data_IF_757951008704
#
_entry.id   IF_757951008704
#
_cell.length_a   1.000
_cell.length_b   1.000
_cell.length_c   1.000
_cell.angle_alpha   90.00
_cell.angle_beta   90.00
_cell.angle_gamma   90.00
#
_symmetry.space_group_name_H-M   'P 1'
#
loop_
_entity.id
_entity.type
_entity.pdbx_description
1 polymer ?
2 non-polymer ?
3 non-polymer ?
4 non-polymer ?
5 non-polymer ?
6 non-polymer ?
7 water ?
#
# COMPACT_ATOMS: atom_id res chain seq x y z
N UNK A 24 1.22 33.32 -7.76
CA UNK A 24 1.81 32.41 -6.78
C UNK A 24 3.10 31.81 -7.30
N UNK A 25 3.63 30.82 -6.57
CA UNK A 25 4.84 30.10 -6.95
C UNK A 25 4.55 28.62 -6.75
N UNK A 26 4.05 27.97 -7.80
CA UNK A 26 3.67 26.57 -7.72
C UNK A 26 4.90 25.67 -7.72
N UNK A 27 4.79 24.54 -7.06
CA UNK A 27 5.91 23.65 -6.82
C UNK A 27 5.81 22.42 -7.71
N UNK A 28 6.96 21.98 -8.22
CA UNK A 28 6.99 20.85 -9.15
C UNK A 28 6.93 19.51 -8.42
N UNK A 29 7.79 19.33 -7.42
CA UNK A 29 7.87 18.07 -6.68
C UNK A 29 7.74 18.34 -5.20
N UNK A 30 6.69 17.79 -4.59
CA UNK A 30 6.52 17.82 -3.14
C UNK A 30 7.29 16.65 -2.52
N UNK A 31 8.62 16.75 -2.65
CA UNK A 31 9.49 15.61 -2.35
C UNK A 31 9.56 15.37 -0.84
N UNK A 32 9.58 16.43 -0.05
CA UNK A 32 9.65 16.26 1.39
C UNK A 32 8.41 15.59 1.96
N UNK A 33 7.23 15.98 1.46
CA UNK A 33 5.99 15.35 1.91
C UNK A 33 5.91 13.91 1.44
N UNK A 34 6.32 13.64 0.20
CA UNK A 34 6.21 12.28 -0.35
C UNK A 34 7.12 11.31 0.40
N UNK A 35 8.29 11.78 0.85
CA UNK A 35 9.20 10.90 1.57
C UNK A 35 8.67 10.62 2.97
N UNK A 36 8.17 11.65 3.66
CA UNK A 36 7.62 11.46 5.00
C UNK A 36 6.43 10.49 4.96
N UNK A 37 5.61 10.58 3.92
CA UNK A 37 4.46 9.68 3.79
C UNK A 37 4.95 8.23 3.65
N UNK A 38 5.90 8.00 2.75
CA UNK A 38 6.40 6.64 2.54
C UNK A 38 7.13 6.11 3.77
N UNK A 39 7.93 6.96 4.41
CA UNK A 39 8.68 6.53 5.59
C UNK A 39 7.73 6.17 6.73
N UNK A 40 6.67 6.96 6.91
CA UNK A 40 5.72 6.71 7.99
C UNK A 40 4.98 5.39 7.78
N UNK A 41 4.63 5.08 6.53
CA UNK A 41 3.85 3.87 6.27
C UNK A 41 4.71 2.62 6.45
N UNK A 42 5.94 2.65 5.95
CA UNK A 42 6.79 1.46 6.02
C UNK A 42 7.21 1.17 7.46
N UNK A 43 7.41 2.22 8.26
CA UNK A 43 7.74 2.03 9.67
C UNK A 43 6.55 1.43 10.41
N UNK A 44 5.36 2.00 10.20
CA UNK A 44 4.15 1.47 10.84
C UNK A 44 3.86 0.05 10.39
N UNK A 45 4.20 -0.28 9.14
CA UNK A 45 3.91 -1.62 8.64
C UNK A 45 4.88 -2.65 9.20
N UNK A 46 6.18 -2.33 9.24
CA UNK A 46 7.16 -3.29 9.71
C UNK A 46 7.07 -3.52 11.20
N UNK A 47 6.73 -2.49 11.98
CA UNK A 47 6.66 -2.63 13.43
C UNK A 47 5.49 -3.53 13.81
N UNK A 48 4.32 -3.29 13.23
CA UNK A 48 3.15 -4.10 13.54
C UNK A 48 3.37 -5.55 13.13
N UNK A 49 3.95 -5.77 11.95
CA UNK A 49 4.27 -7.13 11.52
C UNK A 49 5.22 -7.81 12.51
N UNK A 50 6.17 -7.06 13.07
CA UNK A 50 7.16 -7.66 13.95
C UNK A 50 6.53 -8.09 15.27
N UNK A 51 5.70 -7.24 15.87
CA UNK A 51 5.17 -7.54 17.20
C UNK A 51 4.12 -8.64 17.13
N UNK A 52 3.43 -8.78 16.00
CA UNK A 52 2.49 -9.89 15.84
C UNK A 52 3.24 -11.21 15.71
N UNK A 53 4.35 -11.20 14.96
CA UNK A 53 5.19 -12.38 14.81
C UNK A 53 6.00 -12.68 16.06
N UNK A 54 6.10 -11.75 17.00
CA UNK A 54 6.91 -11.91 18.20
C UNK A 54 6.09 -12.25 19.44
N UNK A 55 4.96 -11.58 19.64
CA UNK A 55 4.15 -11.74 20.85
C UNK A 55 2.92 -12.60 20.65
N UNK A 56 2.78 -13.24 19.48
CA UNK A 56 1.61 -14.06 19.19
C UNK A 56 2.03 -15.31 18.43
N UNK A 57 1.30 -16.39 18.69
CA UNK A 57 1.42 -17.60 17.88
C UNK A 57 0.44 -17.53 16.70
N UNK A 58 0.79 -18.26 15.63
CA UNK A 58 -0.06 -18.26 14.45
C UNK A 58 -1.39 -18.92 14.78
N UNK A 59 -2.47 -18.26 14.39
CA UNK A 59 -3.81 -18.70 14.73
C UNK A 59 -4.41 -18.02 15.95
N UNK A 60 -3.59 -17.39 16.78
CA UNK A 60 -4.10 -16.63 17.91
C UNK A 60 -4.86 -15.41 17.41
N UNK A 61 -5.88 -15.01 18.19
CA UNK A 61 -6.74 -13.90 17.81
C UNK A 61 -7.02 -13.02 19.02
N UNK A 62 -6.84 -11.72 18.84
CA UNK A 62 -7.19 -10.74 19.86
C UNK A 62 -8.35 -9.89 19.36
N UNK A 63 -9.17 -9.41 20.30
CA UNK A 63 -10.38 -8.67 19.99
C UNK A 63 -10.17 -7.19 20.29
N UNK A 64 -10.30 -6.36 19.27
CA UNK A 64 -10.25 -4.91 19.42
C UNK A 64 -11.64 -4.29 19.34
N UNK A 65 -12.38 -4.61 18.29
CA UNK A 65 -13.79 -4.24 18.17
C UNK A 65 -14.58 -5.53 17.98
N UNK A 66 -15.33 -5.98 18.99
CA UNK A 66 -16.02 -7.27 18.88
C UNK A 66 -17.00 -7.28 17.71
N UNK A 67 -16.95 -8.37 16.94
CA UNK A 67 -17.79 -8.66 15.77
C UNK A 67 -17.45 -7.79 14.56
N UNK A 68 -16.47 -6.90 14.66
CA UNK A 68 -16.14 -6.05 13.52
C UNK A 68 -14.66 -6.08 13.17
N UNK A 69 -13.77 -6.16 14.15
CA UNK A 69 -12.34 -6.10 13.88
C UNK A 69 -11.60 -6.91 14.93
N UNK A 70 -10.77 -7.85 14.49
CA UNK A 70 -9.90 -8.62 15.36
C UNK A 70 -8.47 -8.57 14.82
N UNK A 71 -7.52 -8.93 15.67
CA UNK A 71 -6.12 -9.05 15.29
C UNK A 71 -5.75 -10.52 15.42
N UNK A 72 -5.61 -11.20 14.28
CA UNK A 72 -5.32 -12.63 14.24
C UNK A 72 -4.05 -12.85 13.42
N UNK A 73 -3.06 -13.50 14.04
CA UNK A 73 -1.82 -13.80 13.35
C UNK A 73 -2.06 -14.75 12.19
N UNK A 74 -1.55 -14.40 11.01
CA UNK A 74 -1.75 -15.17 9.80
C UNK A 74 -0.55 -14.99 8.88
N UNK A 75 -0.29 -16.00 8.07
CA UNK A 75 0.84 -15.99 7.15
C UNK A 75 0.35 -16.26 5.74
N UNK A 76 0.86 -15.51 4.78
CA UNK A 76 0.50 -15.66 3.37
C UNK A 76 1.77 -15.77 2.54
N UNK A 77 1.91 -16.88 1.82
CA UNK A 77 3.00 -17.06 0.87
C UNK A 77 2.57 -16.75 -0.56
N UNK A 78 1.49 -15.99 -0.71
CA UNK A 78 1.01 -15.61 -2.02
C UNK A 78 0.57 -14.16 -2.10
N UNK A 79 -0.17 -13.82 -3.16
CA UNK A 79 -0.67 -12.48 -3.40
C UNK A 79 -2.07 -12.35 -2.79
N UNK A 80 -2.79 -11.29 -3.16
CA UNK A 80 -4.17 -11.08 -2.73
C UNK A 80 -4.98 -12.37 -2.84
N UNK A 81 -5.79 -12.63 -1.82
CA UNK A 81 -6.61 -13.85 -1.70
C UNK A 81 -5.76 -15.11 -1.74
N UNK A 82 -4.46 -15.00 -1.49
CA UNK A 82 -3.60 -16.17 -1.52
C UNK A 82 -3.28 -16.70 -2.90
N UNK A 83 -3.51 -15.92 -3.95
CA UNK A 83 -3.23 -16.38 -5.29
C UNK A 83 -1.72 -16.42 -5.52
N UNK A 84 -1.29 -17.31 -6.43
CA UNK A 84 0.11 -17.45 -6.81
C UNK A 84 0.98 -17.74 -5.58
N UNK A 85 0.56 -18.74 -4.81
CA UNK A 85 1.28 -19.08 -3.58
C UNK A 85 2.61 -19.75 -3.90
N UNK A 86 3.65 -19.36 -3.17
CA UNK A 86 4.96 -19.95 -3.32
C UNK A 86 5.78 -19.45 -4.48
N UNK A 87 5.33 -18.42 -5.18
CA UNK A 87 6.07 -17.85 -6.31
C UNK A 87 6.79 -16.60 -5.81
N UNK A 88 7.94 -16.82 -5.15
CA UNK A 88 8.70 -15.70 -4.60
C UNK A 88 9.59 -15.05 -5.66
N UNK A 89 10.08 -15.82 -6.63
CA UNK A 89 10.85 -15.23 -7.72
C UNK A 89 9.97 -14.28 -8.54
N UNK A 90 8.72 -14.67 -8.80
CA UNK A 90 7.82 -13.83 -9.57
C UNK A 90 7.49 -12.55 -8.82
N UNK A 91 7.16 -12.67 -7.52
CA UNK A 91 6.89 -11.49 -6.70
C UNK A 91 8.11 -10.59 -6.65
N UNK A 92 9.31 -11.17 -6.62
CA UNK A 92 10.53 -10.38 -6.57
C UNK A 92 10.68 -9.51 -7.81
N UNK A 93 10.55 -10.12 -8.99
CA UNK A 93 10.76 -9.39 -10.24
C UNK A 93 9.66 -8.36 -10.45
N UNK A 94 8.40 -8.77 -10.26
CA UNK A 94 7.28 -7.88 -10.55
C UNK A 94 7.21 -6.70 -9.58
N UNK A 95 7.77 -6.83 -8.37
CA UNK A 95 7.78 -5.72 -7.43
C UNK A 95 8.87 -4.72 -7.79
N UNK A 96 10.03 -5.20 -8.24
CA UNK A 96 11.06 -4.29 -8.73
C UNK A 96 10.56 -3.51 -9.93
N UNK A 97 9.82 -4.16 -10.82
CA UNK A 97 9.23 -3.46 -11.96
C UNK A 97 8.27 -2.39 -11.49
N UNK A 98 7.47 -2.70 -10.46
CA UNK A 98 6.50 -1.73 -9.95
C UNK A 98 7.22 -0.55 -9.30
N UNK A 99 8.22 -0.84 -8.46
CA UNK A 99 8.93 0.23 -7.76
C UNK A 99 9.63 1.17 -8.74
N UNK A 100 10.27 0.61 -9.76
CA UNK A 100 10.95 1.45 -10.75
C UNK A 100 9.93 2.23 -11.59
N UNK A 101 8.78 1.61 -11.87
CA UNK A 101 7.75 2.29 -12.64
C UNK A 101 7.17 3.46 -11.86
N UNK A 102 6.97 3.29 -10.55
CA UNK A 102 6.44 4.37 -9.74
C UNK A 102 7.40 5.56 -9.69
N UNK A 103 8.70 5.29 -9.58
CA UNK A 103 9.69 6.36 -9.54
C UNK A 103 9.70 7.12 -10.87
N UNK A 104 9.54 6.39 -11.98
CA UNK A 104 9.53 7.02 -13.29
C UNK A 104 8.31 7.93 -13.47
N UNK A 105 7.14 7.47 -13.04
CA UNK A 105 5.93 8.25 -13.22
C UNK A 105 5.89 9.45 -12.26
N UNK A 106 6.58 9.34 -11.13
CA UNK A 106 6.66 10.48 -10.20
C UNK A 106 7.34 11.67 -10.85
N UNK A 107 8.42 11.42 -11.59
CA UNK A 107 9.22 12.50 -12.16
C UNK A 107 8.68 12.96 -13.52
N UNK A 108 8.10 12.05 -14.30
CA UNK A 108 7.74 12.37 -15.68
C UNK A 108 6.31 12.88 -15.83
N UNK A 109 5.36 12.34 -15.07
CA UNK A 109 3.95 12.61 -15.31
C UNK A 109 3.18 13.14 -14.12
N UNK A 110 3.80 13.28 -12.96
CA UNK A 110 3.11 13.72 -11.76
C UNK A 110 3.61 15.07 -11.24
N UNK A 111 4.40 15.79 -12.02
CA UNK A 111 4.94 17.05 -11.57
C UNK A 111 3.85 18.10 -11.44
N UNK A 112 3.97 18.96 -10.43
CA UNK A 112 3.01 20.00 -10.06
C UNK A 112 1.68 19.44 -9.58
N UNK A 113 1.63 18.15 -9.24
CA UNK A 113 0.39 17.48 -8.83
C UNK A 113 0.64 16.80 -7.48
N UNK A 114 0.26 17.49 -6.41
CA UNK A 114 0.45 16.94 -5.06
C UNK A 114 -0.42 15.71 -4.83
N UNK A 115 -1.64 15.72 -5.38
CA UNK A 115 -2.55 14.60 -5.18
C UNK A 115 -1.98 13.31 -5.78
N UNK A 116 -1.41 13.40 -6.97
CA UNK A 116 -0.83 12.21 -7.60
C UNK A 116 0.44 11.76 -6.87
N UNK A 117 1.25 12.72 -6.41
CA UNK A 117 2.48 12.36 -5.73
C UNK A 117 2.22 11.67 -4.40
N UNK A 118 1.14 12.05 -3.71
CA UNK A 118 0.76 11.35 -2.47
C UNK A 118 0.34 9.92 -2.77
N UNK A 119 -0.46 9.73 -3.84
CA UNK A 119 -0.92 8.40 -4.19
C UNK A 119 0.23 7.49 -4.60
N UNK A 120 1.21 8.04 -5.33
CA UNK A 120 2.36 7.24 -5.75
C UNK A 120 3.21 6.85 -4.55
N UNK A 121 3.29 7.71 -3.54
CA UNK A 121 4.05 7.38 -2.34
C UNK A 121 3.40 6.23 -1.58
N UNK A 122 2.08 6.24 -1.47
CA UNK A 122 1.37 5.15 -0.79
C UNK A 122 1.54 3.84 -1.53
N UNK A 123 1.52 3.88 -2.87
CA UNK A 123 1.80 2.70 -3.65
C UNK A 123 3.24 2.23 -3.43
N UNK A 124 4.18 3.17 -3.39
CA UNK A 124 5.59 2.81 -3.20
C UNK A 124 5.82 2.18 -1.83
N UNK A 125 5.25 2.78 -0.79
CA UNK A 125 5.45 2.26 0.56
C UNK A 125 4.80 0.89 0.72
N UNK A 126 3.61 0.70 0.15
CA UNK A 126 2.94 -0.59 0.27
C UNK A 126 3.69 -1.70 -0.44
N UNK A 127 4.16 -1.44 -1.65
CA UNK A 127 4.90 -2.45 -2.39
C UNK A 127 6.23 -2.76 -1.71
N UNK A 128 6.90 -1.74 -1.19
CA UNK A 128 8.17 -1.96 -0.49
C UNK A 128 7.96 -2.72 0.82
N UNK A 129 6.84 -2.46 1.51
CA UNK A 129 6.59 -3.13 2.78
C UNK A 129 6.48 -4.62 2.63
N UNK A 130 5.64 -5.08 1.69
CA UNK A 130 5.50 -6.52 1.46
C UNK A 130 6.75 -7.10 0.81
N UNK A 131 7.50 -6.28 0.08
CA UNK A 131 8.71 -6.77 -0.57
C UNK A 131 9.77 -7.18 0.46
N UNK A 132 9.85 -6.44 1.57
CA UNK A 132 10.82 -6.77 2.60
C UNK A 132 10.50 -8.11 3.24
N UNK A 133 9.21 -8.37 3.50
CA UNK A 133 8.83 -9.62 4.15
C UNK A 133 9.13 -10.82 3.26
N UNK A 134 8.84 -10.72 1.96
CA UNK A 134 9.07 -11.83 1.06
C UNK A 134 10.55 -12.12 0.88
N UNK A 135 11.39 -11.09 0.89
CA UNK A 135 12.83 -11.30 0.74
C UNK A 135 13.42 -11.89 2.02
N UNK A 136 12.92 -11.47 3.18
CA UNK A 136 13.50 -11.90 4.45
C UNK A 136 13.01 -13.29 4.85
N UNK A 137 11.71 -13.54 4.78
CA UNK A 137 11.13 -14.77 5.29
C UNK A 137 10.44 -15.63 4.24
N UNK A 138 10.28 -15.13 3.01
CA UNK A 138 9.58 -15.90 2.00
C UNK A 138 8.09 -15.96 2.18
N UNK A 139 7.52 -15.09 3.02
CA UNK A 139 6.08 -15.02 3.22
C UNK A 139 5.75 -13.65 3.82
N UNK A 140 4.46 -13.39 3.93
CA UNK A 140 3.95 -12.10 4.38
C UNK A 140 3.10 -12.30 5.62
N UNK A 141 3.36 -11.49 6.65
CA UNK A 141 2.56 -11.52 7.87
C UNK A 141 1.29 -10.72 7.66
N UNK A 142 0.15 -11.31 8.01
CA UNK A 142 -1.16 -10.66 7.92
C UNK A 142 -1.87 -10.77 9.25
N UNK A 143 -2.41 -9.65 9.73
CA UNK A 143 -3.08 -9.65 11.03
C UNK A 143 -4.41 -8.91 11.07
N UNK A 144 -4.74 -8.09 10.08
CA UNK A 144 -5.96 -7.30 10.12
C UNK A 144 -7.13 -8.20 9.71
N UNK A 145 -8.02 -8.48 10.66
CA UNK A 145 -9.14 -9.41 10.45
C UNK A 145 -10.43 -8.66 10.74
N UNK A 146 -11.14 -8.28 9.66
CA UNK A 146 -12.30 -7.41 9.80
C UNK A 146 -13.36 -7.79 8.77
N UNK A 147 -14.55 -7.22 8.95
CA UNK A 147 -15.63 -7.35 7.99
C UNK A 147 -16.26 -6.00 7.66
N UNK A 148 -15.66 -4.90 8.10
CA UNK A 148 -16.24 -3.58 7.87
C UNK A 148 -16.19 -3.23 6.38
N UNK A 149 -15.14 -3.65 5.69
CA UNK A 149 -15.01 -3.43 4.24
C UNK A 149 -15.61 -4.57 3.42
N UNK A 150 -16.37 -5.46 4.04
CA UNK A 150 -16.95 -6.60 3.35
C UNK A 150 -16.79 -7.87 4.16
N UNK A 151 -17.77 -8.75 4.05
CA UNK A 151 -17.77 -9.98 4.84
C UNK A 151 -16.87 -11.04 4.21
N UNK A 152 -16.27 -11.85 5.07
CA UNK A 152 -15.33 -12.90 4.67
C UNK A 152 -14.22 -12.32 3.79
N UNK A 153 -13.64 -11.23 4.27
CA UNK A 153 -12.54 -10.51 3.63
C UNK A 153 -11.21 -11.03 4.15
N UNK A 154 -10.24 -11.31 3.28
CA UNK A 154 -8.98 -11.93 3.73
C UNK A 154 -8.26 -11.07 4.76
N UNK A 155 -7.44 -11.73 5.55
CA UNK A 155 -6.62 -11.06 6.56
C UNK A 155 -5.47 -10.36 5.86
N UNK A 156 -5.35 -9.05 6.08
CA UNK A 156 -4.32 -8.26 5.41
C UNK A 156 -3.48 -7.47 6.40
N UNK A 157 -2.63 -6.58 5.87
CA UNK A 157 -1.75 -5.79 6.74
C UNK A 157 -1.74 -4.31 6.34
N UNK A 158 -0.82 -3.55 6.93
CA UNK A 158 -0.76 -2.11 6.68
C UNK A 158 -0.27 -1.84 5.26
N UNK A 159 0.69 -2.63 4.77
CA UNK A 159 1.18 -2.45 3.42
C UNK A 159 0.07 -2.68 2.39
N UNK A 160 -0.82 -3.63 2.65
CA UNK A 160 -1.95 -3.85 1.76
C UNK A 160 -2.91 -2.67 1.77
N UNK A 161 -3.14 -2.08 2.94
CA UNK A 161 -4.04 -0.93 3.03
C UNK A 161 -3.48 0.25 2.25
N UNK A 162 -2.18 0.51 2.36
CA UNK A 162 -1.58 1.62 1.63
C UNK A 162 -1.67 1.42 0.12
N UNK A 163 -1.51 0.17 -0.31
CA UNK A 163 -1.57 -0.18 -1.72
C UNK A 163 -2.97 0.08 -2.28
N UNK A 164 -3.98 -0.43 -1.58
CA UNK A 164 -5.37 -0.26 -2.00
C UNK A 164 -5.75 1.22 -2.00
N UNK A 165 -5.30 1.94 -0.97
CA UNK A 165 -5.59 3.36 -0.84
C UNK A 165 -5.03 4.14 -2.01
N UNK A 166 -3.76 3.89 -2.33
CA UNK A 166 -3.11 4.57 -3.44
C UNK A 166 -3.74 4.27 -4.78
N UNK A 167 -4.24 3.04 -4.95
CA UNK A 167 -4.91 2.68 -6.19
C UNK A 167 -6.23 3.43 -6.32
N UNK A 168 -6.96 3.57 -5.21
CA UNK A 168 -8.23 4.30 -5.23
C UNK A 168 -8.01 5.75 -5.62
N UNK A 169 -6.97 6.39 -5.06
CA UNK A 169 -6.69 7.77 -5.42
C UNK A 169 -6.26 7.92 -6.87
N UNK A 170 -5.55 6.92 -7.41
CA UNK A 170 -5.11 6.99 -8.80
C UNK A 170 -6.30 6.94 -9.74
N UNK A 171 -7.23 6.03 -9.50
CA UNK A 171 -8.41 5.94 -10.37
C UNK A 171 -9.33 7.12 -10.15
N UNK A 172 -9.34 7.69 -8.95
CA UNK A 172 -10.16 8.88 -8.69
C UNK A 172 -9.66 10.06 -9.52
N UNK A 173 -8.35 10.30 -9.49
CA UNK A 173 -7.78 11.45 -10.19
C UNK A 173 -7.99 11.35 -11.70
N UNK A 174 -7.74 10.17 -12.27
CA UNK A 174 -7.85 10.02 -13.73
C UNK A 174 -9.30 10.00 -14.17
N UNK A 175 -10.19 9.39 -13.38
CA UNK A 175 -11.61 9.40 -13.72
C UNK A 175 -12.19 10.80 -13.60
N UNK A 176 -11.71 11.59 -12.63
CA UNK A 176 -12.19 12.96 -12.50
C UNK A 176 -11.76 13.82 -13.68
N UNK A 177 -10.57 13.58 -14.22
CA UNK A 177 -10.06 14.38 -15.33
C UNK A 177 -10.66 13.99 -16.68
N UNK A 178 -11.44 12.90 -16.74
CA UNK A 178 -12.22 12.63 -17.94
C UNK A 178 -13.30 13.67 -18.13
N UNK A 179 -13.77 14.28 -17.05
CA UNK A 179 -14.75 15.36 -17.10
C UNK A 179 -14.11 16.74 -16.99
N UNK A 180 -12.79 16.83 -17.10
CA UNK A 180 -12.06 18.08 -16.93
C UNK A 180 -11.74 18.77 -18.24
N UNK A 181 -12.27 18.27 -19.36
CA UNK A 181 -11.99 18.86 -20.67
C UNK A 181 -12.88 20.11 -20.82
N UNK A 182 -12.36 21.24 -20.36
CA UNK A 182 -13.03 22.53 -20.51
C UNK A 182 -11.99 23.55 -20.96
N UNK A 183 -12.30 24.28 -22.03
CA UNK A 183 -11.32 25.09 -22.74
C UNK A 183 -10.57 26.06 -21.82
N UNK A 184 -11.29 26.99 -21.21
CA UNK A 184 -10.65 28.12 -20.55
C UNK A 184 -10.22 27.78 -19.12
N UNK A 185 -9.20 28.49 -18.64
CA UNK A 185 -8.70 28.33 -17.28
C UNK A 185 -8.80 29.60 -16.44
N UNK A 186 -9.33 30.68 -17.00
CA UNK A 186 -9.59 31.90 -16.25
C UNK A 186 -11.01 32.36 -16.55
N UNK A 187 -11.60 33.08 -15.60
CA UNK A 187 -12.95 33.58 -15.76
C UNK A 187 -13.01 34.62 -16.88
X LIG B 1 -5.30 -8.72 1.05
X LIG B 1 -7.04 -7.49 -2.20
X LIG B 1 -7.81 -5.61 -3.73
X LIG B 1 -6.76 -6.76 -5.79
X LIG B 1 -3.54 -8.42 -6.87
X LIG B 1 -2.53 -7.35 -7.35
X LIG B 1 -1.43 -7.91 -8.30
X LIG B 1 1.08 -8.07 -7.64
X LIG B 1 2.02 -6.26 -6.07
X LIG B 1 1.64 -6.72 -3.51
X LIG B 1 1.72 -7.78 -6.24
X LIG B 1 -0.33 -8.72 -7.53
X LIG B 1 2.27 -5.77 -4.59
X LIG B 1 3.00 -8.65 -6.04
X LIG B 1 -3.42 -10.24 2.06
X LIG B 1 3.78 -5.54 -4.33
X LIG B 1 -4.90 -10.14 1.56
X LIG B 1 -2.36 -10.08 0.93
X LIG B 1 -6.52 -5.79 -4.58
X LIG B 1 -5.55 -6.78 -6.79
X LIG B 1 -5.07 -8.23 -7.13
X LIG B 1 -0.92 -10.35 1.46
X LIG B 1 -0.41 -7.14 -2.30
X LIG B 1 -5.67 -8.72 -0.47
X LIG B 1 0.21 -9.97 0.44
X LIG B 1 -6.00 -4.41 -5.06
X LIG B 1 -1.92 -6.90 -2.55
X LIG B 1 -6.67 -7.60 -0.90
X LIG B 1 -0.11 -8.53 -1.66
X LIG B 1 -2.35 -5.44 -2.22
X LIG B 1 -8.05 -6.38 -2.64
X LIG B 1 -7.14 -3.50 -5.58
X LIG B 1 -7.26 -6.64 0.15
X LIG B 1 -3.73 -5.37 -1.53
X LIG B 1 -6.70 -4.72 1.45
X LIG B 1 -0.07 -8.65 -0.18
X LIG B 1 0.27 -7.08 -3.57
X LIG B 1 -3.24 -11.51 2.64
X LIG B 1 -5.06 -11.06 0.50
X LIG B 1 -0.72 -9.55 2.60
X LIG B 1 2.34 -7.14 -2.64
X LIG B 1 -3.16 -9.38 -6.29
X LIG B 1 0.08 -9.48 -2.35
X LIG B 1 -6.33 -5.60 0.39
X LIG C 1 -3.65 -17.01 3.73
X LIG D 1 -20.75 -9.62 21.31
X LIG E 1 18.04 16.10 -6.82
X LIG E 1 14.18 8.35 -2.74
X LIG E 1 14.46 9.66 -2.00
X LIG E 1 15.83 10.18 -2.40
X LIG E 1 16.02 11.59 -1.85
X LIG E 1 15.30 12.60 -2.73
X LIG E 1 16.48 14.96 -5.24
X LIG E 1 16.26 13.13 -3.80
X LIG E 1 17.46 16.12 -5.40
X LIG E 1 16.79 12.38 -4.54
X LIG E 1 18.58 17.36 -7.10
X LIG E 1 16.79 17.33 -5.18
X LIG E 1 16.50 14.50 -3.92
X LIG F 1 0.40 8.99 7.03
X LIG F 1 7.43 18.76 5.21
X LIG F 1 0.72 10.45 7.33
X LIG F 1 2.23 10.68 7.18
X LIG F 1 2.57 12.12 7.58
X LIG F 1 2.79 12.96 6.32
X LIG F 1 2.70 14.44 6.67
X LIG F 1 4.08 15.08 6.57
X LIG F 1 4.95 18.45 5.22
X LIG F 1 3.95 16.50 6.02
X LIG F 1 6.09 19.43 5.49
X LIG F 1 2.95 16.81 5.46
X LIG F 1 7.71 18.83 3.84
X LIG F 1 5.93 20.54 4.64
X LIG F 1 4.97 17.42 6.17
X LIG G 1 3.01 22.22 1.09
X LIG G 1 -2.55 11.72 3.39
X LIG G 1 -1.54 12.72 3.95
X LIG G 1 -1.84 14.12 3.40
X LIG G 1 -0.52 14.81 3.08
X LIG G 1 -0.71 16.32 3.00
X LIG G 1 0.60 16.98 3.40
X LIG G 1 1.70 20.30 2.02
X LIG G 1 0.62 18.45 3.02
X LIG G 1 3.07 20.75 1.50
X LIG G 1 -0.38 19.09 3.02
X LIG G 1 2.04 22.38 0.10
X LIG G 1 4.03 20.59 2.51
X LIG G 1 1.83 19.07 2.66
X LIG H 1 -0.86 23.43 -3.26
X LIG H 1 -6.03 16.03 4.55
X LIG H 1 -5.07 17.21 4.67
X LIG H 1 -5.15 18.05 3.39
X LIG H 1 -3.96 19.00 3.32
X LIG H 1 -3.83 19.52 1.89
X LIG H 1 -2.86 20.70 1.85
X LIG H 1 -1.83 22.66 -1.09
X LIG H 1 -2.49 20.99 0.39
X LIG H 1 -0.53 22.96 -1.84
X LIG H 1 -3.01 20.37 -0.48
X LIG H 1 -1.46 22.38 -3.97
X LIG H 1 0.18 23.95 -1.17
X LIG H 1 -1.54 21.97 0.09
X LIG I 1 2.93 -4.83 -13.28
X LIG I 1 3.52 -3.85 -13.94
X LIG I 1 1.67 -4.57 -12.45
X LIG I 1 2.96 -2.43 -13.90
X LIG I 1 5.05 7.83 -20.63
X LIG I 1 1.18 -5.90 -11.89
X LIG I 1 4.03 -1.47 -14.41
X LIG I 1 3.40 -0.48 -15.39
X LIG I 1 4.47 0.08 -16.31
X LIG I 1 3.80 0.74 -17.52
X LIG I 1 4.86 1.34 -18.42
X LIG I 1 4.19 2.06 -19.59
X LIG I 1 5.22 5.38 -21.06
X LIG I 1 4.91 3.37 -19.88
X LIG I 1 4.28 6.58 -21.05
X LIG I 1 5.85 3.68 -19.22
X LIG I 1 4.17 8.76 -20.05
X LIG I 1 3.73 6.77 -22.33
X LIG I 1 4.48 4.20 -20.91
X LIG J 1 12.05 6.68 0.38
X LIG J 1 11.46 7.34 -0.60
X LIG J 1 11.37 5.49 1.03
X LIG J 1 10.08 6.91 -1.10
X LIG J 1 12.61 15.16 -6.33
X LIG J 1 9.49 8.02 -1.97
X LIG J 1 8.40 7.46 -2.88
X LIG J 1 7.94 8.54 -3.84
X LIG J 1 8.83 8.54 -5.08
X LIG J 1 9.66 9.82 -5.13
X LIG J 1 10.46 9.87 -6.43
X LIG J 1 12.83 12.74 -6.89
X LIG J 1 11.65 10.80 -6.27
X LIG J 1 12.65 14.13 -7.46
X LIG J 1 12.64 10.41 -5.76
X LIG J 1 13.11 16.38 -6.78
X LIG J 1 13.72 14.42 -8.31
X LIG J 1 11.58 12.12 -6.72
X LIG K 1 -3.28 -3.44 -7.38
X LIG K 1 2.06 0.97 -11.62
X LIG K 1 2.22 2.23 -11.96
X LIG K 1 -2.20 -3.59 -6.30
X LIG K 1 0.90 0.57 -10.71
X LIG K 1 1.24 3.28 -11.43
X LIG K 1 -3.93 9.55 -19.02
X LIG K 1 -0.89 -4.02 -6.96
X LIG K 1 0.94 -0.93 -10.44
X LIG K 1 1.76 4.68 -11.75
X LIG K 1 -0.03 -2.79 -7.23
X LIG K 1 0.68 -1.15 -8.95
X LIG K 1 0.59 5.66 -11.79
X LIG K 1 0.07 -2.55 -8.73
X LIG K 1 0.94 6.84 -12.70
X LIG K 1 -0.25 7.78 -12.78
X LIG K 1 -0.02 8.80 -13.90
X LIG K 1 -0.90 8.46 -15.09
X LIG K 1 -1.78 10.37 -18.08
X LIG K 1 -0.70 9.50 -16.19
X LIG K 1 -2.49 9.95 -19.36
X LIG K 1 -0.14 10.51 -15.96
X LIG K 1 -4.27 8.37 -19.72
X LIG K 1 -2.51 11.02 -20.27
X LIG K 1 -1.19 9.26 -17.49
X LIG L 1 -3.38 -5.12 -11.02
X LIG L 1 0.49 4.66 -17.79
X LIG L 1 -2.04 -4.40 -11.17
X LIG L 1 -2.26 -3.03 -11.79
X LIG L 1 -2.55 -3.17 -13.28
X LIG L 1 -1.45 -2.48 -14.09
X LIG L 1 -1.46 -0.98 -13.80
X LIG L 1 -1.90 -0.22 -15.04
X LIG L 1 0.17 2.57 -16.49
X LIG L 1 -0.74 0.61 -15.59
X LIG L 1 0.03 4.09 -16.46
X LIG L 1 0.27 0.08 -15.88
X LIG L 1 0.12 6.00 -17.89
X LIG L 1 -1.32 4.44 -16.26
X LIG L 1 -0.87 1.99 -15.74
X LIG M 1 -9.94 -13.04 23.93
X LIG M 1 -8.58 -13.31 24.15
X LIG M 1 -10.66 -14.34 23.62
X LIG M 1 -11.34 -14.22 22.41
X LIG M 1 -11.07 -15.24 21.50
X LIG M 1 -11.89 -15.02 20.22
X LIG M 1 -11.84 -16.17 19.43
X LIG N 1 2.88 36.00 -9.23
X LIG N 1 2.57 37.09 -10.04
X LIG N 1 3.60 34.93 -10.05
X LIG N 1 2.69 33.94 -10.42
X LIG N 1 3.18 33.06 -11.40
X LIG N 1 2.39 31.76 -11.37
X LIG N 1 3.02 30.81 -12.18
X LIG O 1 15.79 -13.45 -9.31
X LIG O 1 16.51 -12.47 -10.00
X LIG O 1 16.02 -13.29 -7.81
X LIG O 1 15.16 -14.15 -7.11
X LIG O 1 15.07 -13.88 -5.74
X LIG O 1 14.27 -14.98 -5.05
X LIG O 1 14.03 -14.63 -3.72
X LIG P 1 7.68 19.71 0.36
X LIG P 1 6.88 20.30 -0.71
X LIG P 1 8.03 20.75 1.32
X LIG P 1 6.92 18.66 1.01
X LIG P 1 8.90 19.15 -0.21
X LIG Q 1 10.14 -20.02 -7.06
X LIG Q 1 10.16 -19.87 -8.51
X LIG Q 1 11.31 -19.35 -6.48
X LIG Q 1 8.93 -19.41 -6.52
X LIG Q 1 10.17 -21.44 -6.71
X LIG R 1 2.60 25.66 -3.78
X LIG R 1 1.70 26.72 -4.23
X LIG R 1 3.89 26.23 -3.43
X LIG R 1 2.02 25.00 -2.61
X LIG R 1 2.76 24.68 -4.85
X LIG S 1 10.38 22.78 -7.14
X LIG S 1 10.81 24.06 -6.58
X LIG S 1 11.22 22.44 -8.28
X LIG S 1 8.99 22.88 -7.57
X LIG S 1 10.51 21.75 -6.11
#
# INVERSE_FOLDING_TARGET
>A
MGHHHHHHDYDIPTTENLYFQGAHMHKKYFIGTSILIAVFVVIFDQVTKYIIATTMKIGDSFEVIPHFLNITSHRNNGAAWGILSGKMTFFFIITIIILIALVYFFIKDAQYNLFMQVAISLLFAGALGNFIDRVLTGEVVDFIDTNIFGYDFPIFNIADSSLTIGVILIIIALLKDTSNKKEKEVK
>B hetero
1 KNH C10 C13 C15 C17 C20 C21 C22 C24 C26 C28 C25 C23 C27 C36 C08 C35 C09 C07 C16 C18 C19 C06 C02 C11 C05 C43 C32 C12 C03 C33 C14 C44 C37 C34 C39 N04 O01 O41 O40 O42 O31 O30 O29 O38
>C hetero
1 ZN ZN
>D hetero
1 ZN ZN
>E hetero
1 OLC C24 C6 C5 C4 C3 C2 C21 C1 C22 O19 O25 O23 O20
>F hetero
1 OLC C8 C24 C7 C6 C5 C4 C3 C2 C21 C1 C22 O19 O25 O23 O20
>G hetero
1 OLC C24 C7 C6 C5 C4 C3 C2 C21 C1 C22 O19 O25 O23 O20
>H hetero
1 OLC C24 C7 C6 C5 C4 C3 C2 C21 C1 C22 O19 O25 O23 O20
>I hetero
1 OLC C10 C9 C11 C8 C24 C12 C7 C6 C5 C4 C3 C2 C21 C1 C22 O19 O25 O23 O20
>J hetero
1 OLC C10 C9 C11 C8 C24 C7 C6 C5 C4 C3 C2 C21 C1 C22 O19 O25 O23 O20
>K hetero
1 OLC C18 C10 C9 C17 C11 C8 C24 C16 C12 C7 C15 C13 C6 C14 C5 C4 C3 C2 C21 C1 C22 O19 O25 O23 O20
>L hetero
1 OLC C8 C24 C7 C6 C5 C4 C3 C2 C21 C1 C22 O19 O25 O23 O20
>M hetero
1 PEG C1 O1 C2 O2 C3 C4 O4
>N hetero
1 PEG C1 O1 C2 O2 C3 C4 O4
>O hetero
1 PEG C1 O1 C2 O2 C3 C4 O4
>P hetero
1 SO4 S O1 O2 O3 O4
>Q hetero
1 SO4 S O1 O2 O3 O4
>R hetero
1 SO4 S O1 O2 O3 O4
>S hetero
1 SO4 S O1 O2 O3 O4
#
